data_IF_517136328361
#
_entry.id   IF_517136328361
#
_cell.length_a   1.000
_cell.length_b   1.000
_cell.length_c   1.000
_cell.angle_alpha   90.00
_cell.angle_beta   90.00
_cell.angle_gamma   90.00
#
_symmetry.space_group_name_H-M   'P 1'
#
loop_
_entity.id
_entity.type
_entity.pdbx_description
1 polymer ?
#
# COMPACT_ATOMS: atom_id res chain seq x y z
N UNK A 1 6.87 23.67 6.71
CA UNK A 1 7.84 21.99 7.42
C UNK A 1 7.50 20.71 6.66
N UNK A 2 8.09 20.38 6.28
CA UNK A 2 8.63 19.15 5.51
C UNK A 2 8.95 18.22 7.17
N UNK A 3 7.93 17.49 7.36
CA UNK A 3 8.25 16.56 8.57
C UNK A 3 8.84 15.54 8.01
N UNK A 4 10.10 15.54 8.59
CA UNK A 4 11.28 14.34 8.15
C UNK A 4 10.88 13.12 8.73
N UNK A 5 10.19 12.11 8.11
CA UNK A 5 9.80 11.39 8.69
C UNK A 5 11.09 10.46 9.12
N UNK A 6 11.46 9.77 10.05
CA UNK A 6 12.31 9.27 10.66
C UNK A 6 12.14 7.60 10.00
N UNK A 7 13.31 7.72 9.24
CA UNK A 7 13.19 5.90 9.58
C UNK A 7 12.76 5.25 10.17
N UNK A 8 11.98 4.11 10.07
CA UNK A 8 11.29 3.44 11.45
C UNK A 8 12.03 2.91 11.81
N UNK A 9 12.70 3.34 13.41
CA UNK A 9 13.44 2.89 14.28
C UNK A 9 13.46 1.54 14.32
N UNK A 10 14.59 0.86 13.39
CA UNK A 10 14.88 -0.89 13.63
C UNK A 10 14.18 -2.00 13.62
N UNK A 11 14.10 -2.36 12.48
CA UNK A 11 13.10 -3.74 12.26
C UNK A 11 13.60 -4.48 10.89
N UNK A 12 13.77 -5.34 10.52
CA UNK A 12 14.50 -6.13 9.48
C UNK A 12 13.24 -5.99 7.96
N UNK A 13 12.96 -5.06 8.15
CA UNK A 13 11.61 -4.66 7.12
C UNK A 13 10.77 -5.95 6.53
N UNK A 14 10.17 -6.71 7.69
CA UNK A 14 9.88 -8.00 7.28
C UNK A 14 8.29 -7.49 6.95
N UNK A 15 7.65 -6.95 8.14
CA UNK A 15 5.97 -6.41 8.47
C UNK A 15 5.43 -6.10 7.09
N UNK A 16 5.83 -6.29 5.99
CA UNK A 16 5.02 -5.65 4.49
C UNK A 16 5.30 -7.42 4.21
N UNK A 17 5.93 -7.79 3.93
CA UNK A 17 6.63 -9.73 3.88
C UNK A 17 5.43 -10.39 4.64
N UNK A 18 5.54 -10.09 5.82
CA UNK A 18 4.65 -11.02 6.61
C UNK A 18 2.96 -10.98 6.11
N UNK A 19 3.04 -8.97 6.37
CA UNK A 19 1.10 -8.93 6.00
C UNK A 19 1.03 -9.78 4.75
N UNK A 20 1.85 -9.21 3.07
CA UNK A 20 1.76 -9.44 2.56
C UNK A 20 1.42 -11.11 2.15
N UNK A 21 2.01 -11.66 2.56
CA UNK A 21 2.30 -13.39 3.19
C UNK A 21 0.45 -13.57 3.40
N UNK A 22 0.05 -13.38 4.60
CA UNK A 22 -1.27 -13.70 5.47
C UNK A 22 -2.04 -12.90 4.27
N UNK A 23 -2.38 -12.00 3.23
CA UNK A 23 -3.24 -11.18 2.62
C UNK A 23 -3.75 -12.56 1.40
N UNK A 24 -2.95 -13.06 0.97
CA UNK A 24 -2.37 -14.23 -0.10
C UNK A 24 -3.14 -15.24 0.43
N UNK A 25 -2.66 -15.39 1.69
CA UNK A 25 -3.33 -17.18 2.61
C UNK A 25 -4.41 -16.85 2.58
N UNK A 26 -5.74 -15.83 2.38
CA UNK A 26 -6.81 -15.34 2.59
C UNK A 26 -7.38 -15.22 1.07
N UNK A 27 -6.48 -15.10 -0.11
CA UNK A 27 -7.24 -15.65 -1.41
C UNK A 27 -7.10 -14.07 -1.87
N UNK A 28 -6.43 -13.18 -1.05
CA UNK A 28 -6.16 -11.45 -1.55
C UNK A 28 -4.88 -11.50 -2.52
N UNK A 29 -5.19 -11.01 -3.62
CA UNK A 29 -3.81 -10.47 -4.45
C UNK A 29 -4.00 -8.88 -4.61
N UNK A 30 -2.01 -8.73 -3.85
CA UNK A 30 -1.71 -7.47 -3.18
C UNK A 30 -0.81 -7.25 -4.40
N UNK A 31 -0.93 -6.03 -4.57
CA UNK A 31 -0.23 -4.86 -5.58
C UNK A 31 0.36 -3.69 -5.11
N UNK A 32 1.69 -3.78 -5.62
CA UNK A 32 2.83 -2.11 -4.90
C UNK A 32 2.91 -1.70 -6.06
N UNK A 33 2.55 -0.03 -5.81
CA UNK A 33 2.76 0.67 -6.77
C UNK A 33 3.52 1.95 -6.46
N UNK A 34 3.26 3.05 -6.87
CA UNK A 34 3.81 4.20 -6.63
C UNK A 34 2.64 5.29 -5.89
N UNK A 35 2.63 6.16 -5.25
CA UNK A 35 1.46 6.50 -5.07
C UNK A 35 0.68 7.18 -5.29
N UNK A 36 -0.23 8.44 -4.97
CA UNK A 36 -0.92 8.70 -5.49
C UNK A 36 -0.66 10.21 -5.89
N UNK A 37 -1.65 10.87 -6.86
CA UNK A 37 -0.68 12.26 -7.48
C UNK A 37 -1.39 13.13 -6.15
N UNK A 38 -0.30 13.97 -5.50
CA UNK A 38 -0.95 14.74 -4.93
C UNK A 38 -2.58 16.00 -5.38
N UNK A 39 -3.01 15.74 -4.52
CA UNK A 39 -4.33 16.55 -4.84
C UNK A 39 -4.42 18.27 -5.08
N UNK A 40 -3.10 18.58 -4.70
CA UNK A 40 -2.88 20.01 -4.99
C UNK A 40 -1.44 20.43 -5.81
N UNK A 41 -1.39 19.12 -6.49
CA UNK A 41 -0.15 19.50 -7.68
C UNK A 41 -1.00 20.32 -8.91
N UNK A 42 -0.19 20.71 -9.37
CA UNK A 42 -0.59 21.93 -10.80
C UNK A 42 -1.00 21.13 -11.71
N UNK A 43 -2.26 21.04 -12.83
CA UNK A 43 -2.91 20.40 -13.90
C UNK A 43 -1.86 20.07 -15.34
N UNK A 44 -1.00 20.71 -14.69
CA UNK A 44 0.61 20.38 -16.03
C UNK A 44 1.03 18.68 -15.77
N UNK A 45 0.15 17.94 -15.76
CA UNK A 45 0.00 16.15 -15.54
C UNK A 45 1.37 15.72 -15.28
N UNK A 46 2.28 16.29 -14.48
CA UNK A 46 3.52 15.95 -13.65
C UNK A 46 3.69 16.18 -12.24
N UNK A 47 2.53 15.38 -11.52
CA UNK A 47 2.57 15.99 -10.38
C UNK A 47 3.49 14.66 -9.51
N UNK A 48 4.24 14.72 -8.98
CA UNK A 48 5.23 13.74 -8.44
C UNK A 48 4.54 12.71 -7.63
N UNK A 49 4.39 11.65 -7.86
CA UNK A 49 3.49 10.74 -7.63
C UNK A 49 4.44 10.48 -5.82
N UNK A 50 3.80 10.70 -4.63
CA UNK A 50 4.84 10.46 -3.62
C UNK A 50 4.30 9.13 -2.54
N UNK A 51 5.51 8.36 -2.54
CA UNK A 51 5.52 7.06 -1.08
C UNK A 51 4.93 6.02 -2.42
N UNK A 52 5.03 5.27 -1.42
CA UNK A 52 4.07 3.73 -1.99
C UNK A 52 2.56 3.52 -1.93
N UNK A 53 2.21 3.50 -3.43
CA UNK A 53 0.67 2.12 -2.55
C UNK A 53 0.58 1.08 -2.81
N UNK A 54 -0.15 0.32 -1.54
CA UNK A 54 -0.18 -0.83 -1.42
C UNK A 54 -1.90 -1.25 -1.82
N UNK A 55 -2.49 -1.94 -2.65
CA UNK A 55 -3.53 -2.60 -3.01
C UNK A 55 -3.86 -3.35 -2.93
N UNK A 56 -4.87 -4.35 -2.23
CA UNK A 56 -5.43 -5.44 -1.92
C UNK A 56 -6.61 -5.97 -2.52
N UNK A 57 -6.98 -6.74 -3.51
CA UNK A 57 -8.04 -7.32 -3.98
C UNK A 57 -8.61 -8.48 -3.46
N UNK A 58 -9.53 -8.65 -3.14
CA UNK A 58 -9.96 -10.50 -2.85
C UNK A 58 -11.16 -10.47 -4.32
N UNK A 59 -11.43 -11.69 -4.36
CA UNK A 59 -12.83 -12.25 -5.05
C UNK A 59 -13.90 -12.07 -4.00
N UNK A 60 -15.43 -11.49 -3.85
CA UNK A 60 -16.20 -11.27 -3.59
C UNK A 60 -16.32 -12.39 -2.37
N UNK A 61 -16.15 -13.75 -2.45
CA UNK A 61 -16.70 -15.17 -1.94
C UNK A 61 -15.11 -15.38 -0.77
N UNK A 62 -13.61 -15.29 -1.21
CA UNK A 62 -13.03 -14.94 -0.31
C UNK A 62 -13.15 -13.72 0.86
N UNK A 63 -14.18 -12.96 0.66
CA UNK A 63 -14.26 -12.04 1.58
C UNK A 63 -15.86 -12.15 2.18
N UNK A 64 -16.03 -13.40 2.51
CA UNK A 64 -17.42 -13.45 2.68
C UNK A 64 -17.39 -14.07 3.99
N UNK A 65 -17.87 -14.31 4.83
CA UNK A 65 -18.19 -14.91 5.76
C UNK A 65 -19.49 -15.90 5.94
N UNK A 66 -19.26 -17.12 5.42
CA UNK A 66 -19.82 -18.35 5.78
C UNK A 66 -21.03 -18.25 6.72
N UNK A 67 -22.15 -17.73 6.44
CA UNK A 67 -23.22 -17.87 7.18
C UNK A 67 -23.58 -19.18 7.82
#
# INVERSE_FOLDING_TARGET
PETTVAPSQGGMGLGFFIARTLLERTGGVVSVGQGLPRPDAAPDGRAPLRGARVAVRWARPALEVAA
#
